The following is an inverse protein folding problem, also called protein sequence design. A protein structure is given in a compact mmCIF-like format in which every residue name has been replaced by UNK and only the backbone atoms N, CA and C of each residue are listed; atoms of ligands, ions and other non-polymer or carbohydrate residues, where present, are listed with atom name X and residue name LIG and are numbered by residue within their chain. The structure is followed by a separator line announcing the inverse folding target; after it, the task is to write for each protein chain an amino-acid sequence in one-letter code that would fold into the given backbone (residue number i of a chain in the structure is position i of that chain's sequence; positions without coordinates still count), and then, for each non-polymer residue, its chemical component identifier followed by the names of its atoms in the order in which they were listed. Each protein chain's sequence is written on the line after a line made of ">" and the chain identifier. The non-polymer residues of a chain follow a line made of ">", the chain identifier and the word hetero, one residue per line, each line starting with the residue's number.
data_IF_062116357366
#
_entry.id   IF_062116357366
#
_cell.length_a   1.000
_cell.length_b   1.000
_cell.length_c   1.000
_cell.angle_alpha   90.00
_cell.angle_beta   90.00
_cell.angle_gamma   90.00
#
_symmetry.space_group_name_H-M   'P 1'
#
loop_
_entity.id
_entity.type
_entity.pdbx_description
1 polymer ?
#
# COMPACT_ATOMS: atom_id res chain seq x y z
N UNK A 1 0.65 12.60 -3.33
CA UNK A 1 0.35 11.04 -3.48
C UNK A 1 -1.32 10.76 -3.27
N UNK A 2 -1.62 9.93 -4.14
CA UNK A 2 -2.87 9.02 -4.26
C UNK A 2 -3.30 7.43 -3.81
N UNK A 3 -3.56 7.20 -2.80
CA UNK A 3 -4.11 5.98 -2.55
C UNK A 3 -2.74 5.07 -1.88
N UNK A 4 -2.05 5.76 -1.08
CA UNK A 4 -0.75 5.16 -0.50
C UNK A 4 -1.05 5.16 1.19
N UNK A 5 -2.40 6.05 1.29
CA UNK A 5 -2.37 5.98 2.90
C UNK A 5 -3.80 5.64 3.11
N UNK A 6 -4.17 5.05 4.39
CA UNK A 6 -5.41 4.63 5.23
C UNK A 6 -5.98 6.32 5.40
N UNK A 7 -7.36 6.49 4.88
CA UNK A 7 -8.16 7.35 4.81
C UNK A 7 -9.40 7.18 5.26
N UNK A 8 -9.94 5.63 5.28
CA UNK A 8 -11.08 5.79 6.38
C UNK A 8 -11.50 4.75 7.52
N UNK A 9 -10.58 3.68 6.93
CA UNK A 9 -10.49 2.78 8.40
C UNK A 9 -9.26 3.04 9.44
N UNK A 10 -8.98 1.93 10.40
CA UNK A 10 -7.92 2.46 11.47
C UNK A 10 -6.21 1.37 11.00
N UNK A 11 -7.00 0.37 9.85
CA UNK A 11 -5.65 -0.58 9.81
C UNK A 11 -5.87 -0.40 8.18
N UNK A 12 -5.20 -1.24 7.49
CA UNK A 12 -4.88 -1.65 5.83
C UNK A 12 -4.02 -2.63 5.51
N UNK A 13 -4.63 -3.01 4.21
CA UNK A 13 -3.66 -3.53 3.27
C UNK A 13 -3.31 -3.10 2.29
N UNK A 14 -1.74 -2.90 2.19
CA UNK A 14 -0.78 -1.96 1.07
C UNK A 14 -0.25 -3.17 -0.19
N UNK A 15 -0.40 -3.05 -1.02
CA UNK A 15 0.77 -3.51 -2.04
C UNK A 15 2.11 -2.74 -1.76
N UNK A 16 3.31 -3.90 -1.59
CA UNK A 16 4.83 -3.53 -0.97
C UNK A 16 5.55 -3.95 -2.40
N UNK A 17 4.89 -4.95 -3.74
CA UNK A 17 5.80 -5.28 -4.58
C UNK A 17 5.27 -4.99 -6.27
N UNK A 18 5.50 -5.03 -6.92
CA UNK A 18 4.99 -4.53 -7.98
C UNK A 18 3.72 -3.98 -8.35
N UNK A 19 3.13 -3.77 -9.54
CA UNK A 19 2.26 -2.74 -10.25
C UNK A 19 1.17 -4.75 -10.89
N UNK A 20 0.20 -4.75 -10.58
CA UNK A 20 -0.51 -5.82 -11.49
C UNK A 20 -2.02 -5.44 -11.32
N UNK A 21 -2.43 -6.49 -12.47
CA UNK A 21 -3.57 -6.20 -12.76
C UNK A 21 -4.46 -7.91 -11.83
N UNK A 22 -5.38 -6.91 -10.69
CA UNK A 22 -6.04 -8.36 -9.86
C UNK A 22 -7.55 -8.22 -10.33
N UNK A 23 -7.53 -9.87 -10.07
CA UNK A 23 -9.06 -10.15 -10.81
C UNK A 23 -10.39 -9.53 -9.67
N UNK A 24 -11.54 -9.62 -9.91
CA UNK A 24 -12.57 -9.42 -9.23
C UNK A 24 -12.55 -10.74 -8.10
N UNK A 25 -12.50 -11.83 -8.67
CA UNK A 25 -12.26 -12.95 -7.92
C UNK A 25 -10.96 -12.92 -6.83
N UNK A 26 -10.39 -12.64 -7.39
CA UNK A 26 -9.15 -12.57 -6.61
C UNK A 26 -9.67 -11.64 -5.28
N UNK A 27 -9.86 -10.40 -5.22
CA UNK A 27 -10.60 -9.61 -4.36
C UNK A 27 -11.81 -10.18 -3.52
N UNK A 28 -12.43 -10.86 -4.10
CA UNK A 28 -13.48 -11.52 -3.83
C UNK A 28 -12.98 -12.52 -2.51
N UNK A 29 -12.24 -13.52 -2.82
CA UNK A 29 -11.14 -14.62 -1.99
C UNK A 29 -11.01 -13.67 -0.94
N UNK A 30 -10.30 -12.85 -1.26
CA UNK A 30 -9.49 -12.07 -0.22
C UNK A 30 -10.27 -11.15 0.96
N UNK A 31 -11.30 -10.50 0.64
CA UNK A 31 -12.70 -10.25 1.23
C UNK A 31 -13.46 -11.15 1.99
N UNK A 32 -13.43 -12.48 1.27
CA UNK A 32 -13.95 -13.53 2.13
C UNK A 32 -13.00 -14.11 3.13
N UNK A 33 -11.43 -13.85 3.07
CA UNK A 33 -11.20 -14.71 3.96
C UNK A 33 -10.49 -13.81 4.83
N UNK A 34 -10.99 -12.34 5.06
CA UNK A 34 -10.99 -11.43 6.15
C UNK A 34 -12.08 -11.78 6.77
N UNK A 35 -13.08 -11.69 6.03
CA UNK A 35 -14.61 -11.78 6.60
C UNK A 35 -14.42 -12.94 7.58
N UNK A 36 -13.82 -14.04 7.14
CA UNK A 36 -13.94 -15.78 7.74
C UNK A 36 -13.15 -15.29 8.77
N UNK A 37 -12.07 -14.69 8.90
CA UNK A 37 -11.19 -14.39 10.30
C UNK A 37 -11.69 -13.66 11.47
N UNK A 38 -12.56 -12.71 10.98
CA UNK A 38 -12.89 -11.52 11.76
C UNK A 38 -14.50 -12.11 12.08
N UNK A 39 -14.73 -13.09 11.92
CA UNK A 39 -16.29 -13.28 12.03
C UNK A 39 -16.79 -13.81 14.05
N UNK A 40 -17.67 -13.24 13.71
CA UNK A 40 -18.18 -12.51 15.25
C UNK A 40 -17.51 -11.26 16.08
N UNK A 41 -17.13 -10.30 15.23
CA UNK A 41 -16.55 -9.52 15.59
C UNK A 41 -17.07 -8.12 15.24
N UNK A 42 -17.06 -6.85 15.70
CA UNK A 42 -17.74 -5.37 15.04
C UNK A 42 -16.89 -5.05 14.37
N UNK A 43 -16.94 -5.13 12.73
CA UNK A 43 -15.77 -4.28 11.89
C UNK A 43 -17.04 -3.78 10.94
N UNK A 44 -15.87 -2.85 10.10
CA UNK A 44 -16.56 -2.04 8.99
C UNK A 44 -15.38 -2.73 8.39
N UNK A 45 -15.51 -2.97 7.11
CA UNK A 45 -14.49 -3.37 5.47
C UNK A 45 -14.73 -2.22 4.53
N UNK A 46 -13.76 -1.78 4.42
CA UNK A 46 -13.80 -0.88 3.12
C UNK A 46 -12.66 -0.97 1.82
N UNK A 47 -13.02 -1.50 0.22
CA UNK A 47 -12.48 -1.84 -0.59
C UNK A 47 -12.32 -0.86 -1.11
N UNK A 48 -11.01 -0.24 -1.16
CA UNK A 48 -9.94 1.00 -1.96
C UNK A 48 -10.09 1.06 -3.45
N UNK A 49 -10.41 -0.23 -3.99
CA UNK A 49 -9.98 -0.67 -5.50
C UNK A 49 -11.69 -1.20 -5.85
N UNK A 50 -11.61 -0.64 -7.14
CA UNK A 50 -13.04 -1.34 -8.00
C UNK A 50 -12.62 -1.58 -9.25
N UNK A 51 -12.87 -3.43 -9.23
CA UNK A 51 -12.81 -3.90 -10.55
C UNK A 51 -13.59 -3.46 -11.67
N UNK A 52 -12.87 -2.14 -12.14
CA UNK A 52 -13.68 -1.09 -13.70
C UNK A 52 -13.23 -2.17 -14.56
N UNK A 53 -11.94 -2.75 -15.12
CA UNK A 53 -11.44 -2.93 -16.52
C UNK A 53 -11.86 -4.19 -16.78
N UNK A 54 -12.95 -4.94 -17.88
CA UNK A 54 -13.42 -5.97 -18.19
C UNK A 54 -11.92 -6.40 -19.31
N UNK A 55 -11.33 -7.64 -18.80
CA UNK A 55 -10.67 -8.18 -19.35
C UNK A 55 -11.46 -9.22 -20.75
N UNK A 56 -11.03 -9.79 -21.91
CA UNK A 56 -11.37 -10.45 -23.16
C UNK A 56 -10.10 -11.26 -23.30
N UNK A 57 -10.63 -12.47 -23.25
CA UNK A 57 -9.24 -13.60 -23.56
C UNK A 57 -10.00 -14.54 -24.52
N UNK A 58 -9.15 -14.50 -25.78
CA UNK A 58 -9.22 -15.56 -27.03
C UNK A 58 -8.79 -16.71 -26.20
N UNK A 59 -10.23 -17.85 -26.64
CA UNK A 59 -9.31 -19.26 -26.33
C UNK A 59 -8.07 -20.06 -26.54
N UNK A 60 -7.31 -20.79 -25.64
CA UNK A 60 -5.95 -20.88 -25.67
C UNK A 60 -5.79 -21.85 -26.97
N UNK A 61 -7.01 -22.89 -27.45
CA UNK A 61 -7.25 -23.80 -28.49
C UNK A 61 -7.15 -22.80 -29.67
N UNK A 62 -7.59 -21.67 -29.84
CA UNK A 62 -7.82 -20.98 -31.07
C UNK A 62 -6.22 -20.17 -31.61
N UNK A 63 -6.35 -20.53 -33.37
CA UNK A 63 -5.19 -20.06 -33.96
C UNK A 63 -5.24 -18.15 -33.68
N UNK A 64 -4.26 -17.50 -33.63
CA UNK A 64 -4.34 -16.40 -33.39
C UNK A 64 -4.58 -15.60 -34.86
N UNK A 65 -5.25 -14.21 -34.96
CA UNK A 65 -5.87 -13.31 -36.21
C UNK A 65 -7.24 -14.01 -36.12
N UNK A 66 -7.91 -14.46 -35.48
CA UNK A 66 -9.67 -14.23 -35.80
C UNK A 66 -10.46 -13.29 -35.42
N UNK A 67 -9.58 -12.46 -34.91
CA UNK A 67 -10.44 -10.92 -34.14
C UNK A 67 -10.00 -11.09 -32.67
N UNK A 68 -10.60 -10.18 -31.82
CA UNK A 68 -10.89 -10.14 -30.49
C UNK A 68 -11.54 -11.03 -29.48
N UNK A 69 -10.83 -11.57 -28.41
CA UNK A 69 -11.61 -12.50 -27.74
C UNK A 69 -13.04 -12.04 -27.15
N UNK A 70 -13.78 -13.33 -26.64
CA UNK A 70 -15.09 -13.01 -25.38
C UNK A 70 -14.84 -12.49 -24.09
N UNK A 71 -15.36 -11.27 -23.55
CA UNK A 71 -15.11 -11.67 -21.93
C UNK A 71 -15.34 -12.23 -21.31
N UNK A 72 -14.43 -12.04 -20.16
CA UNK A 72 -14.10 -13.39 -19.19
C UNK A 72 -13.99 -13.04 -18.03
N UNK A 73 -13.40 -11.57 -17.45
CA UNK A 73 -13.30 -10.95 -16.25
C UNK A 73 -13.43 -9.86 -16.03
N UNK A 74 -14.06 -9.32 -14.88
CA UNK A 74 -12.99 -7.64 -14.46
C UNK A 74 -12.28 -7.95 -13.72
N UNK A 75 -11.19 -6.75 -14.08
CA UNK A 75 -10.07 -6.64 -13.16
C UNK A 75 -9.66 -5.16 -12.72
N UNK A 76 -9.06 -4.80 -11.53
CA UNK A 76 -8.29 -3.55 -10.97
C UNK A 76 -6.86 -3.42 -11.48
N UNK A 77 -6.52 -2.55 -12.48
CA UNK A 77 -5.06 -1.98 -11.96
C UNK A 77 -4.80 -1.73 -10.68
N UNK A 78 -3.68 -1.93 -10.24
CA UNK A 78 -3.07 -1.87 -8.53
C UNK A 78 -1.85 -1.57 -9.16
N UNK A 79 -1.72 0.06 -8.20
CA UNK A 79 -0.45 0.57 -8.91
C UNK A 79 0.25 0.37 -6.99
N UNK A 80 1.86 -0.15 -7.22
CA UNK A 80 2.55 0.10 -6.34
C UNK A 80 2.26 0.92 -5.14
N UNK A 81 2.54 0.23 -3.89
CA UNK A 81 1.92 1.26 -2.75
C UNK A 81 0.75 1.39 -2.31
N UNK A 82 0.15 0.92 -3.08
CA UNK A 82 -1.63 0.98 -3.16
C UNK A 82 -2.25 0.59 -1.94
N UNK A 83 -3.19 1.03 -1.18
CA UNK A 83 -4.16 0.12 -0.44
C UNK A 83 -5.19 -0.53 -0.95
N UNK A 84 -5.47 -1.65 -0.95
CA UNK A 84 -6.78 -2.48 -1.36
C UNK A 84 -7.78 -2.43 -0.48
N UNK A 85 -7.49 -2.81 0.82
CA UNK A 85 -8.76 -2.65 1.92
C UNK A 85 -7.83 -2.09 3.30
N UNK A 86 -9.13 -1.90 3.46
CA UNK A 86 -9.33 -0.99 4.82
C UNK A 86 -10.05 -1.79 5.86
N UNK A 87 -9.84 -1.57 7.67
CA UNK A 87 -10.88 -1.77 8.15
C UNK A 87 -11.06 -0.98 9.71
N UNK A 88 -12.12 -0.40 9.66
CA UNK A 88 -12.38 0.22 10.87
C UNK A 88 -13.35 -0.85 12.09
N UNK A 89 -12.62 -0.81 13.29
CA UNK A 89 -13.74 -1.06 14.19
C UNK A 89 -13.13 -1.72 15.79
N UNK A 90 -13.45 -2.31 16.97
CA UNK A 90 -12.89 -2.22 18.20
C UNK A 90 -11.91 -3.56 18.19
N UNK A 91 -11.18 -3.45 17.23
CA UNK A 91 -10.59 -5.05 17.28
C UNK A 91 -8.79 -4.44 17.59
N UNK A 92 -8.35 -6.06 18.29
CA UNK A 92 -7.15 -6.03 18.42
C UNK A 92 -6.16 -5.90 17.45
N UNK A 93 -4.81 -5.31 17.51
CA UNK A 93 -4.09 -5.25 15.76
C UNK A 93 -3.81 -6.39 15.40
N UNK A 94 -3.49 -7.24 16.39
CA UNK A 94 -2.67 -8.96 16.25
C UNK A 94 -3.95 -9.30 15.42
N UNK A 95 -5.20 -9.35 16.04
CA UNK A 95 -5.81 -10.35 15.02
C UNK A 95 -6.46 -9.64 13.15
N UNK A 96 -6.16 -7.95 13.69
CA UNK A 96 -6.26 -7.72 11.97
C UNK A 96 -5.23 -8.00 11.30
N UNK A 97 -4.36 -7.82 12.06
CA UNK A 97 -2.20 -8.26 11.18
C UNK A 97 -2.87 -9.61 10.58
N UNK A 98 -3.58 -10.62 11.30
CA UNK A 98 -3.25 -12.26 11.14
C UNK A 98 -4.72 -12.10 10.05
N UNK A 99 -5.78 -11.53 9.38
CA UNK A 99 -6.48 -11.63 8.44
C UNK A 99 -5.73 -10.79 7.35
N UNK A 100 -5.27 -9.98 7.51
CA UNK A 100 -4.64 -9.46 6.77
C UNK A 100 -2.87 -10.11 5.90
N UNK A 101 -2.54 -10.71 6.59
CA UNK A 101 -1.68 -11.70 6.07
C UNK A 101 -2.33 -12.92 5.64
N UNK A 102 -3.28 -13.49 6.03
CA UNK A 102 -4.44 -14.43 5.09
C UNK A 102 -4.62 -13.93 3.93
N UNK A 103 -5.35 -13.04 3.72
CA UNK A 103 -5.50 -12.16 2.53
C UNK A 103 -5.06 -11.78 1.74
N UNK A 104 -4.04 -11.76 2.20
CA UNK A 104 -2.47 -11.29 1.39
C UNK A 104 -2.04 -12.43 0.60
N UNK A 105 -1.78 -13.82 1.38
CA UNK A 105 -1.32 -15.11 0.91
C UNK A 105 -2.28 -15.96 -0.27
N UNK A 106 -3.42 -14.74 -0.27
CA UNK A 106 -4.74 -15.41 -1.07
C UNK A 106 -4.95 -14.35 -2.45
N UNK A 107 -4.10 -13.25 -2.43
CA UNK A 107 -3.55 -12.13 -3.62
C UNK A 107 -2.04 -12.58 -4.27
N UNK A 108 -2.20 -11.86 -5.55
CA UNK A 108 -1.39 -11.76 -6.83
C UNK A 108 -0.18 -10.80 -5.92
N UNK A 109 0.82 -11.40 -5.50
CA UNK A 109 2.15 -9.77 -4.85
C UNK A 109 2.53 -10.12 -3.83
N UNK A 110 3.07 -9.57 -3.03
CA UNK A 110 3.61 -9.09 -1.55
C UNK A 110 2.85 -7.96 -1.21
N UNK A 111 2.07 -8.00 0.37
CA UNK A 111 1.47 -7.17 1.00
C UNK A 111 2.07 -7.07 2.49
N UNK A 112 1.90 -5.36 2.83
CA UNK A 112 2.30 -5.21 3.96
C UNK A 112 1.21 -4.78 4.75
N UNK A 113 0.96 -4.99 5.81
CA UNK A 113 -0.10 -4.25 7.18
C UNK A 113 0.61 -2.48 7.06
N UNK A 114 -0.40 -2.12 7.09
CA UNK A 114 -0.63 -0.49 7.58
C UNK A 114 -1.19 0.28 8.91
N UNK A 115 -1.20 1.10 9.47
CA UNK A 115 -1.83 1.94 10.42
C UNK A 115 -2.27 3.17 9.78
N UNK A 116 -3.23 3.87 10.11
CA UNK A 116 -3.48 4.92 10.09
C UNK A 116 -2.37 5.64 10.75
N UNK A 117 -1.95 6.88 10.08
CA UNK A 117 -1.17 8.06 10.05
C UNK A 117 0.28 7.51 9.92
N UNK A 118 0.46 6.37 9.34
CA UNK A 118 2.08 5.73 8.55
C UNK A 118 2.39 6.89 7.57
N UNK A 119 3.09 7.06 7.23
CA UNK A 119 3.49 8.25 5.84
C UNK A 119 3.39 7.69 4.66
N UNK A 120 2.93 8.47 4.34
CA UNK A 120 2.28 8.18 2.36
C UNK A 120 4.07 7.87 2.09
N UNK A 121 3.83 6.81 0.77
CA UNK A 121 4.84 6.45 -0.03
C UNK A 121 4.61 6.90 -1.16
N UNK A 122 5.82 7.56 -2.11
CA UNK A 122 6.16 7.28 -3.25
C UNK A 122 6.66 6.50 -3.64
N UNK A 123 6.16 5.84 -5.14
CA UNK A 123 6.87 4.80 -5.83
C UNK A 123 6.81 3.66 -4.66
N UNK A 124 8.33 3.46 -4.48
CA UNK A 124 8.81 2.46 -3.09
C UNK A 124 9.18 3.08 -2.27
N UNK A 125 9.38 4.35 -1.95
CA UNK A 125 10.33 5.15 -0.95
C UNK A 125 9.13 5.55 0.36
N UNK A 126 8.62 5.39 1.72
CA UNK A 126 7.98 5.44 2.30
C UNK A 126 8.84 7.03 2.81
N UNK A 127 8.29 7.67 2.77
CA UNK A 127 8.20 9.18 3.30
C UNK A 127 8.20 9.24 5.11
N UNK A 128 9.22 8.56 5.78
CA UNK A 128 9.21 8.83 7.19
C UNK A 128 10.72 9.55 7.40
N UNK A 129 11.30 9.98 8.28
CA UNK A 129 12.43 9.85 9.09
C UNK A 129 12.66 11.15 8.49
N UNK A 130 11.58 12.16 8.05
CA UNK A 130 12.21 13.76 7.77
C UNK A 130 12.04 14.22 6.12
N UNK A 131 12.14 12.80 5.31
CA UNK A 131 12.10 12.94 4.09
C UNK A 131 10.98 13.39 3.25
N UNK A 132 11.15 14.75 3.19
CA UNK A 132 10.02 15.28 2.04
C UNK A 132 9.80 14.80 0.88
N UNK A 133 8.38 15.23 0.06
CA UNK A 133 7.84 14.83 -1.21
C UNK A 133 9.34 15.97 -2.22
N UNK A 134 10.05 17.01 -1.44
CA UNK A 134 10.62 18.27 -2.32
C UNK A 134 12.21 17.25 -1.92
N UNK A 135 12.56 16.64 -1.05
CA UNK A 135 13.85 15.99 -1.35
C UNK A 135 14.19 15.02 -2.44
N UNK A 136 13.01 14.24 -2.57
CA UNK A 136 12.59 13.16 -3.56
C UNK A 136 12.94 14.14 -4.83
N UNK A 137 12.41 14.79 -5.20
CA UNK A 137 12.47 15.63 -6.73
C UNK A 137 13.40 16.48 -6.75
N UNK A 138 14.50 16.87 -5.90
CA UNK A 138 15.64 17.37 -5.57
C UNK A 138 16.48 16.95 -6.75
N UNK A 139 17.50 17.23 -7.41
CA UNK A 139 18.56 16.19 -8.60
C UNK A 139 19.52 15.91 -7.85
N UNK A 140 20.05 16.47 -6.99
CA UNK A 140 21.07 16.34 -6.09
C UNK A 140 20.66 15.90 -4.25
N UNK A 141 20.70 14.68 -4.07
CA UNK A 141 20.39 14.25 -2.77
C UNK A 141 21.42 14.70 -1.59
N UNK A 142 21.15 15.26 -0.44
CA UNK A 142 21.97 15.34 0.62
C UNK A 142 22.65 14.20 1.20
N UNK A 143 23.66 14.09 1.36
CA UNK A 143 24.28 12.95 2.04
C UNK A 143 24.08 12.73 3.13
N UNK A 144 23.94 11.37 3.35
CA UNK A 144 23.49 11.00 4.91
C UNK A 144 24.22 11.64 6.01
N UNK A 145 25.67 11.87 5.77
CA UNK A 145 26.50 12.45 6.61
C UNK A 145 26.51 14.67 6.65
N UNK A 146 26.16 14.43 5.69
CA UNK A 146 25.50 15.86 5.82
C UNK A 146 24.49 16.08 6.64
N UNK A 147 23.22 15.73 6.45
CA UNK A 147 22.22 15.74 7.56
C UNK A 147 22.09 15.45 8.64
N UNK A 148 23.30 14.33 9.01
CA UNK A 148 23.49 13.79 10.50
C UNK A 148 24.75 15.92 10.71
N UNK A 149 25.19 16.41 9.85
CA UNK A 149 26.14 17.42 10.71
C UNK A 149 25.29 18.51 10.55
N UNK A 150 23.88 18.74 10.53
CA UNK A 150 22.67 20.08 9.95
C UNK A 150 22.14 20.07 11.13
N UNK A 151 21.97 18.32 12.13
CA UNK A 151 21.12 17.83 13.10
C UNK A 151 21.71 18.24 13.93
N UNK A 152 23.00 18.14 14.43
CA UNK A 152 24.34 18.33 15.31
C UNK A 152 23.69 19.82 15.99
N UNK A 153 22.94 20.50 17.16
CA UNK A 153 22.98 21.75 17.46
C UNK A 153 24.80 22.19 17.29
N UNK A 154 24.81 23.17 16.62
CA UNK A 154 25.98 23.84 16.46
C UNK A 154 26.91 24.47 17.48
N UNK A 155 27.71 23.65 18.45
CA UNK A 155 28.10 23.78 19.50
C UNK A 155 28.28 25.05 19.97
N UNK A 156 27.85 25.86 21.05
CA UNK A 156 28.03 27.28 21.03
C UNK A 156 29.18 27.91 21.65
N UNK A 157 29.56 28.82 20.42
CA UNK A 157 30.27 29.46 20.66
C UNK A 157 29.86 30.49 21.69
N UNK A 158 29.62 29.88 23.05
CA UNK A 158 29.76 30.84 24.20
C UNK A 158 31.57 31.46 24.22
N UNK A 159 31.40 33.05 23.92
CA UNK A 159 32.90 33.21 23.92
C UNK A 159 32.68 33.54 25.49
N UNK A 160 34.17 33.01 25.80
CA UNK A 160 34.91 32.62 27.40
C UNK A 160 34.73 34.22 27.80
N UNK A 161 34.46 33.98 29.14
CA UNK A 161 34.13 35.35 29.72
C UNK A 161 35.95 35.99 30.24
N UNK A 162 35.85 37.04 30.66
CA UNK A 162 37.51 37.45 30.51
C UNK A 162 37.44 37.17 32.47
N UNK A 163 38.37 37.11 32.81
CA UNK A 163 39.01 36.70 34.11
C UNK A 163 38.82 37.94 34.61
#
# INVERSE_FOLDING_TARGET
>A
MRGTTVVWGEYGLRMRDHDRRISAHQLKIAEDTIRKRLRGMKFRMYMRIAANIGVYTSGNDVRMGKGKGSFDRWTARVAVSKIIFEIKGDLHEQVVRDAFRLAGNKLPGLYEFVKKGDAPVMGITKLANGITEEDLKRPRKLLPLEQQAARIPAAANQPSAPL
#
